data_IF_767168561657
#
_entry.id   IF_767168561657
#
_cell.length_a   1.000
_cell.length_b   1.000
_cell.length_c   1.000
_cell.angle_alpha   90.00
_cell.angle_beta   90.00
_cell.angle_gamma   90.00
#
_symmetry.space_group_name_H-M   'P 1'
#
loop_
_entity.id
_entity.type
_entity.pdbx_description
1 polymer ?
#
# COMPACT_ATOMS: atom_id res chain seq x y z
N UNK A 1 0.23 4.42 30.21
CA UNK A 1 1.40 3.11 29.34
C UNK A 1 1.09 4.73 28.21
N UNK A 2 2.51 5.16 27.35
CA UNK A 2 2.37 5.85 25.84
C UNK A 2 2.47 5.37 24.74
N UNK A 3 1.79 4.66 23.92
CA UNK A 3 1.71 4.55 22.50
C UNK A 3 2.49 4.97 21.52
N UNK A 4 3.87 3.92 21.02
CA UNK A 4 4.69 4.12 19.75
C UNK A 4 4.38 3.51 18.79
N UNK A 5 3.21 3.05 18.79
CA UNK A 5 2.63 2.76 17.33
C UNK A 5 0.95 2.93 17.53
N UNK A 6 0.66 3.40 16.27
CA UNK A 6 -0.59 3.59 15.30
C UNK A 6 -1.32 2.13 15.29
N UNK A 7 -2.46 2.33 14.29
CA UNK A 7 -3.02 1.57 14.18
C UNK A 7 -3.24 0.98 13.18
N UNK A 8 -3.86 -0.45 12.60
CA UNK A 8 -3.70 -0.76 11.41
C UNK A 8 -3.97 -0.22 10.20
N UNK A 9 -5.00 0.93 10.00
CA UNK A 9 -5.50 1.42 9.17
C UNK A 9 -4.63 2.28 8.41
N UNK A 10 -4.05 3.14 9.69
CA UNK A 10 -2.46 4.09 8.93
C UNK A 10 -1.31 3.07 8.45
N UNK A 11 -1.04 2.23 8.83
CA UNK A 11 -0.21 1.06 8.56
C UNK A 11 -0.73 0.59 7.24
N UNK A 12 -1.85 0.38 6.54
CA UNK A 12 -2.56 -0.08 5.21
C UNK A 12 -2.64 1.29 4.27
N UNK A 13 -2.78 2.38 5.08
CA UNK A 13 -2.82 3.61 4.27
C UNK A 13 -1.63 4.10 3.58
N UNK A 14 -0.59 4.04 4.58
CA UNK A 14 0.57 4.47 4.13
C UNK A 14 1.17 3.45 2.94
N UNK A 15 1.22 2.06 2.79
CA UNK A 15 1.46 1.52 2.14
C UNK A 15 0.59 2.00 0.40
N UNK A 16 -0.69 2.57 0.59
CA UNK A 16 -1.66 2.94 -0.49
C UNK A 16 -1.23 4.15 -1.22
N UNK A 17 -0.80 5.12 -0.43
CA UNK A 17 -0.31 6.67 -0.21
C UNK A 17 1.38 6.41 -1.15
N UNK A 18 1.97 5.13 -1.31
CA UNK A 18 2.95 5.05 -1.82
C UNK A 18 2.22 5.01 -3.57
N UNK A 19 1.21 4.38 -3.97
CA UNK A 19 1.39 4.10 -5.20
C UNK A 19 0.81 5.75 -5.69
N UNK A 20 1.64 6.08 -7.00
CA UNK A 20 1.01 7.37 -7.09
C UNK A 20 -0.46 7.95 -7.46
N UNK A 21 -0.33 6.91 -8.35
CA UNK A 21 -2.10 7.04 -9.31
C UNK A 21 -3.19 6.25 -8.32
N UNK A 22 -3.17 6.04 -7.58
CA UNK A 22 -4.22 5.73 -6.05
C UNK A 22 -4.98 6.74 -5.61
N UNK A 23 -5.98 6.22 -5.14
CA UNK A 23 -7.11 7.29 -4.10
C UNK A 23 -6.95 6.64 -3.05
N UNK A 24 -6.76 6.47 -1.80
CA UNK A 24 -7.32 5.98 -0.61
C UNK A 24 -8.81 6.27 -0.51
N UNK A 25 -9.55 5.43 -0.51
CA UNK A 25 -11.06 5.61 0.49
C UNK A 25 -11.63 5.08 1.26
N UNK A 26 -11.96 5.47 2.50
CA UNK A 26 -11.40 4.89 3.51
C UNK A 26 -12.56 4.88 4.09
N UNK A 27 -13.70 4.17 4.19
CA UNK A 27 -15.08 3.08 4.66
C UNK A 27 -15.11 3.52 6.23
N UNK A 28 -15.44 4.90 7.03
CA UNK A 28 -15.23 5.20 7.50
C UNK A 28 -16.27 6.56 8.35
N UNK A 29 -16.21 6.68 9.54
CA UNK A 29 -16.93 8.21 9.88
C UNK A 29 -15.75 8.99 9.60
N UNK A 30 -16.07 10.51 9.34
CA UNK A 30 -15.34 11.65 9.21
C UNK A 30 -13.91 11.61 9.89
N UNK A 31 -14.38 11.71 11.12
CA UNK A 31 -13.25 12.24 12.30
C UNK A 31 -11.99 11.25 12.52
N UNK A 32 -12.09 10.00 11.89
CA UNK A 32 -11.03 9.08 11.80
C UNK A 32 -9.95 9.40 10.66
N UNK A 33 -10.26 9.56 9.50
CA UNK A 33 -9.83 10.60 8.67
C UNK A 33 -9.33 11.86 8.63
N UNK A 34 -10.61 12.48 9.20
CA UNK A 34 -9.67 13.79 9.37
C UNK A 34 -7.94 13.53 10.62
N UNK A 35 -8.10 13.07 11.30
CA UNK A 35 -6.88 12.76 12.00
C UNK A 35 -5.49 12.30 11.31
N UNK A 36 -6.08 11.00 10.48
CA UNK A 36 -4.91 10.73 9.77
C UNK A 36 -4.64 11.50 8.68
N UNK A 37 -5.78 12.74 7.99
CA UNK A 37 -5.01 13.57 7.18
C UNK A 37 -3.95 14.50 7.85
N UNK A 38 -4.67 14.96 9.12
CA UNK A 38 -3.71 15.72 9.82
C UNK A 38 -2.25 15.40 10.56
N UNK A 39 -2.26 14.28 10.91
CA UNK A 39 -1.15 13.17 11.27
C UNK A 39 -0.38 12.97 10.15
N UNK A 40 -0.63 12.96 9.08
CA UNK A 40 0.42 12.25 8.12
C UNK A 40 0.94 14.09 7.10
N UNK A 41 -0.22 14.87 7.19
CA UNK A 41 0.26 16.68 6.85
C UNK A 41 1.25 17.16 7.63
N UNK A 42 1.19 17.02 8.98
CA UNK A 42 1.96 17.50 10.05
C UNK A 42 3.33 16.63 9.37
N UNK A 43 3.32 15.33 9.06
CA UNK A 43 5.14 14.74 8.59
C UNK A 43 5.35 14.84 7.22
N UNK A 44 4.70 16.13 6.47
CA UNK A 44 5.06 16.82 5.39
C UNK A 44 4.28 16.32 4.15
N UNK A 45 3.27 14.88 4.10
CA UNK A 45 3.04 14.01 3.29
C UNK A 45 1.44 14.87 2.44
N UNK A 46 1.33 14.94 1.21
CA UNK A 46 0.05 15.43 0.49
C UNK A 46 -1.15 14.05 0.87
N UNK A 47 -2.00 14.97 1.47
CA UNK A 47 -3.24 14.11 2.16
C UNK A 47 -4.41 14.34 0.74
N UNK A 48 -4.27 14.61 -0.36
CA UNK A 48 -5.22 15.24 -1.09
C UNK A 48 -6.06 14.14 -1.81
N UNK A 49 -5.40 12.52 -1.56
CA UNK A 49 -5.41 11.55 -2.21
C UNK A 49 -6.38 10.30 -0.74
N UNK A 50 -6.83 11.04 0.24
CA UNK A 50 -7.26 10.72 1.62
C UNK A 50 -8.70 10.88 1.46
N UNK A 51 -9.76 10.05 0.82
CA UNK A 51 -11.45 10.35 0.78
C UNK A 51 -11.68 9.60 2.27
N UNK A 52 -13.12 9.81 2.45
CA UNK A 52 -14.04 8.88 3.33
C UNK A 52 -15.10 8.88 2.68
N UNK A 53 -16.00 7.75 3.01
CA UNK A 53 -17.49 7.95 3.01
C UNK A 53 -18.10 8.54 3.74
N UNK A 54 -17.70 9.12 4.72
CA UNK A 54 -18.30 10.26 5.69
C UNK A 54 -19.73 9.05 6.34
N UNK A 55 -18.80 7.59 7.27
CA UNK A 55 -20.26 6.92 7.43
C UNK A 55 -20.70 7.86 9.04
N UNK A 56 -22.08 7.66 9.11
CA UNK A 56 -22.97 8.34 9.93
C UNK A 56 -23.29 6.65 11.14
N UNK A 57 -24.45 7.48 12.05
CA UNK A 57 -25.13 6.44 13.07
C UNK A 57 -25.67 6.26 11.92
N UNK A 58 -26.94 6.40 11.01
CA UNK A 58 -27.86 5.39 10.05
C UNK A 58 -27.37 4.29 9.17
N UNK A 59 -25.90 4.33 8.93
CA UNK A 59 -24.83 3.60 8.13
C UNK A 59 -24.23 2.41 9.23
N UNK A 60 -24.41 2.95 10.48
CA UNK A 60 -24.04 1.98 12.11
C UNK A 60 -25.41 0.62 12.19
N UNK A 61 -26.14 1.34 11.97
CA UNK A 61 -27.56 0.96 12.07
C UNK A 61 -28.01 0.51 11.47
N UNK A 62 -28.14 0.40 10.13
CA UNK A 62 -28.23 -0.18 8.80
C UNK A 62 -27.84 -0.51 7.68
N UNK A 63 -26.42 -0.59 8.07
CA UNK A 63 -25.38 -0.99 7.10
C UNK A 63 -24.46 -0.05 6.20
N UNK A 64 -23.28 0.28 5.75
CA UNK A 64 -22.43 1.21 5.08
C UNK A 64 -22.70 0.84 3.35
N UNK A 65 -22.78 -0.33 3.09
CA UNK A 65 -22.31 -0.67 1.54
C UNK A 65 -23.43 0.28 0.60
N UNK A 66 -24.62 0.90 0.53
CA UNK A 66 -24.99 1.72 -0.39
C UNK A 66 -24.23 3.38 -0.32
N UNK A 67 -23.60 3.48 0.97
CA UNK A 67 -22.95 4.48 0.57
C UNK A 67 -22.00 4.56 0.52
N UNK A 68 -21.16 3.20 0.51
CA UNK A 68 -19.94 2.75 -0.32
C UNK A 68 -19.91 3.05 -1.47
N UNK A 69 -21.25 2.02 -2.17
CA UNK A 69 -21.16 2.27 -3.49
C UNK A 69 -21.43 3.15 -4.22
N UNK A 70 -21.95 4.32 -3.87
CA UNK A 70 -22.00 5.70 -4.29
C UNK A 70 -20.51 6.40 -3.69
N UNK A 71 -20.07 5.94 -3.03
CA UNK A 71 -18.38 6.48 -3.47
C UNK A 71 -17.74 6.58 -3.73
N UNK A 72 -17.80 5.07 -4.23
CA UNK A 72 -16.95 4.69 -5.31
C UNK A 72 -17.03 4.87 -6.48
N UNK A 73 -18.37 5.27 -7.02
CA UNK A 73 -18.71 5.94 -8.16
C UNK A 73 -18.42 7.30 -8.60
N UNK A 74 -18.88 8.04 -7.28
CA UNK A 74 -18.39 9.75 -6.81
C UNK A 74 -16.96 9.62 -7.36
N UNK A 75 -15.95 8.91 -6.95
CA UNK A 75 -14.64 8.87 -6.83
C UNK A 75 -14.26 8.59 -8.21
N UNK A 76 -14.42 7.54 -8.45
CA UNK A 76 -14.33 6.87 -9.94
C UNK A 76 -14.16 8.14 -11.02
N UNK A 77 -15.87 9.00 -11.19
CA UNK A 77 -16.20 9.91 -11.96
C UNK A 77 -15.38 11.02 -12.00
N UNK A 78 -15.02 11.63 -10.63
CA UNK A 78 -14.54 12.87 -10.14
C UNK A 78 -13.18 12.95 -10.42
N UNK A 79 -12.61 11.79 -9.82
CA UNK A 79 -11.07 12.41 -10.13
C UNK A 79 -10.76 11.36 -11.31
N UNK A 80 -11.48 9.89 -11.62
CA UNK A 80 -10.71 9.27 -12.65
C UNK A 80 -9.05 8.58 -12.25
N UNK A 81 -8.92 8.16 -11.27
CA UNK A 81 -7.93 7.31 -10.66
C UNK A 81 -7.51 5.92 -11.70
N UNK A 82 -6.30 5.56 -11.49
CA UNK A 82 -6.40 4.05 -11.85
C UNK A 82 -6.47 3.01 -11.07
N UNK A 83 -6.11 2.92 -9.68
CA UNK A 83 -6.35 2.66 -8.30
C UNK A 83 -7.57 2.92 -7.44
N UNK A 84 -8.49 2.91 -7.27
CA UNK A 84 -9.15 2.66 -5.89
C UNK A 84 -9.01 2.09 -4.99
N UNK A 85 -7.90 2.43 -3.88
CA UNK A 85 -7.98 1.19 -2.56
C UNK A 85 -9.10 1.93 -1.57
N UNK A 86 -9.59 0.52 -0.83
CA UNK A 86 -11.07 1.04 -0.01
C UNK A 86 -10.15 0.20 0.81
N UNK A 87 -10.41 1.26 2.20
CA UNK A 87 -10.16 0.68 3.48
C UNK A 87 -11.20 0.83 4.78
N UNK A 88 -11.25 -0.42 5.45
CA UNK A 88 -12.04 -0.10 6.50
C UNK A 88 -11.28 0.15 7.67
N UNK A 89 -12.25 1.02 8.31
CA UNK A 89 -11.76 1.51 10.24
C UNK A 89 -12.28 1.01 10.88
N UNK A 90 -12.18 0.91 12.45
CA UNK A 90 -12.60 -0.07 13.37
C UNK A 90 -14.36 -0.06 13.11
N UNK A 91 -14.83 1.26 12.88
CA UNK A 91 -16.37 1.55 12.74
C UNK A 91 -17.07 0.43 11.46
N UNK A 92 -16.91 0.10 10.30
CA UNK A 92 -16.72 -0.64 9.61
C UNK A 92 -16.62 -1.93 9.99
N UNK A 93 -15.07 -2.31 10.29
CA UNK A 93 -15.13 -3.46 10.50
C UNK A 93 -16.03 -4.29 12.20
N UNK A 94 -16.12 -3.13 12.63
CA UNK A 94 -17.02 -3.80 14.07
C UNK A 94 -18.55 -4.10 13.33
N UNK A 95 -19.36 -3.62 12.73
CA UNK A 95 -20.42 -3.90 12.11
C UNK A 95 -20.58 -4.61 10.49
N UNK A 96 -18.97 -5.51 10.55
CA UNK A 96 -19.24 -6.43 9.74
C UNK A 96 -19.20 -6.16 8.23
N UNK A 97 -19.36 -5.12 7.33
CA UNK A 97 -19.25 -4.43 6.49
C UNK A 97 -18.21 -5.42 5.67
N UNK A 98 -18.23 -6.40 4.54
CA UNK A 98 -18.34 -6.98 3.41
C UNK A 98 -17.85 -6.31 1.99
N UNK A 99 -16.46 -5.08 2.43
CA UNK A 99 -16.39 -4.51 0.84
C UNK A 99 -15.80 -5.34 -0.03
N UNK A 100 -15.44 -6.46 0.41
CA UNK A 100 -15.24 -7.21 -1.50
C UNK A 100 -16.27 -7.44 -2.10
N UNK A 101 -17.54 -7.78 -1.05
CA UNK A 101 -18.88 -8.12 -2.37
C UNK A 101 -19.11 -6.48 -2.61
N UNK A 102 -19.16 -5.75 -1.66
CA UNK A 102 -19.66 -5.07 -2.25
C UNK A 102 -18.94 -3.66 -3.74
N UNK A 103 -17.60 -4.02 -3.89
CA UNK A 103 -16.61 -3.77 -4.79
C UNK A 103 -16.69 -4.53 -5.91
N UNK A 104 -17.62 -6.11 -6.27
CA UNK A 104 -17.74 -6.61 -7.15
C UNK A 104 -18.85 -6.30 -7.71
N UNK A 105 -19.64 -5.63 -6.91
CA UNK A 105 -21.06 -5.13 -7.59
C UNK A 105 -21.07 -3.47 -8.25
N UNK A 106 -20.05 -3.47 -8.45
CA UNK A 106 -19.65 -1.93 -9.10
C UNK A 106 -19.23 -1.89 -9.95
N UNK A 107 -19.69 -1.29 -10.82
CA UNK A 107 -19.30 -1.18 -12.36
C UNK A 107 -18.59 0.54 -12.39
N UNK A 108 -16.99 0.48 -12.27
CA UNK A 108 -15.87 1.26 -12.34
C UNK A 108 -15.31 1.29 -13.12
N UNK A 109 -14.03 2.21 -13.47
CA UNK A 109 -13.01 2.43 -14.85
C UNK A 109 -11.85 1.92 -13.79
N UNK A 110 -11.64 2.66 -12.81
CA UNK A 110 -10.48 2.35 -11.99
C UNK A 110 -10.50 0.75 -11.40
N UNK A 111 -9.48 0.40 -11.11
CA UNK A 111 -9.21 -0.86 -10.33
C UNK A 111 -9.62 -0.64 -8.79
N UNK A 112 -9.96 -1.79 -8.25
CA UNK A 112 -10.77 -1.57 -7.15
C UNK A 112 -9.61 -2.90 -6.03
N UNK A 113 -9.71 -1.79 -5.02
CA UNK A 113 -8.66 -2.67 -3.99
C UNK A 113 -9.13 -2.86 -2.65
N UNK A 114 -10.26 -3.96 -2.05
CA UNK A 114 -10.56 -3.85 -1.07
C UNK A 114 -9.32 -4.22 -0.16
N UNK A 115 -9.20 -3.39 0.89
CA UNK A 115 -8.10 -3.52 2.22
C UNK A 115 -8.98 -3.89 3.79
N UNK A 116 -8.87 -4.36 4.35
CA UNK A 116 -9.54 -5.05 5.43
C UNK A 116 -8.41 -4.18 6.55
N UNK A 117 -8.59 -3.16 7.22
CA UNK A 117 -7.91 -2.16 8.15
C UNK A 117 -8.20 -1.84 9.77
N UNK A 118 -9.05 -2.79 9.77
CA UNK A 118 -9.98 -2.31 10.98
C UNK A 118 -8.91 -2.06 12.58
N UNK A 119 -9.39 -0.86 12.98
CA UNK A 119 -7.65 -0.28 13.84
C UNK A 119 -7.08 -0.89 14.96
N UNK A 120 -8.42 -1.39 15.40
CA UNK A 120 -8.38 -2.48 16.47
C UNK A 120 -7.87 -3.70 16.48
N UNK A 121 -7.71 -4.38 15.40
CA UNK A 121 -7.33 -5.90 14.66
C UNK A 121 -5.88 -5.97 14.80
N UNK A 122 -5.56 -5.00 14.94
CA UNK A 122 -3.15 -4.76 14.85
C UNK A 122 -3.27 -3.40 14.87
N UNK A 123 -1.80 -3.70 14.88
CA UNK A 123 -1.26 -2.59 14.78
C UNK A 123 -0.62 -1.60 13.06
N UNK A 124 -0.43 -1.05 13.19
CA UNK A 124 0.68 -0.20 12.04
C UNK A 124 1.19 -0.96 10.89
N UNK A 125 1.87 -2.03 11.49
CA UNK A 125 2.84 -3.13 11.12
C UNK A 125 1.90 -4.41 10.33
N UNK A 126 1.13 -4.46 11.14
CA UNK A 126 0.29 -5.72 10.57
C UNK A 126 -0.46 -5.06 9.42
N UNK A 127 -1.29 -4.08 9.27
CA UNK A 127 -2.00 -3.00 8.79
C UNK A 127 -0.93 -2.71 7.11
N UNK A 128 0.26 -2.51 7.55
CA UNK A 128 1.57 -2.79 6.26
C UNK A 128 1.31 -3.89 5.66
N UNK A 129 1.72 -5.03 6.35
CA UNK A 129 1.83 -6.43 5.57
C UNK A 129 0.24 -6.65 5.19
N UNK A 130 -0.83 -6.69 4.99
CA UNK A 130 -1.70 -7.12 5.19
C UNK A 130 -1.94 -6.13 3.25
N UNK A 131 -2.02 -4.73 3.59
CA UNK A 131 -2.09 -3.96 2.35
C UNK A 131 -1.26 -4.38 1.72
N UNK A 132 0.25 -4.66 1.88
CA UNK A 132 1.18 -5.14 0.73
C UNK A 132 1.15 -6.70 0.03
N UNK A 133 0.06 -7.49 0.92
CA UNK A 133 -0.08 -8.87 0.17
C UNK A 133 -1.17 -8.49 -0.68
N UNK A 134 -2.65 -7.81 -0.48
CA UNK A 134 -2.91 -6.83 -1.36
C UNK A 134 -2.69 -6.50 -2.66
N UNK A 135 -1.49 -5.24 -2.58
CA UNK A 135 -0.62 -5.04 -3.57
C UNK A 135 -0.23 -6.00 -4.46
N UNK A 136 0.43 -7.29 -3.94
CA UNK A 136 0.97 -8.56 -4.47
C UNK A 136 0.03 -9.21 -5.61
N UNK A 137 -1.52 -9.17 -5.05
CA UNK A 137 -2.37 -9.23 -6.01
C UNK A 137 -3.03 -8.81 -7.21
N UNK A 138 -1.97 -7.36 -7.23
CA UNK A 138 -2.16 -6.32 -8.97
C UNK A 138 -1.27 -7.13 -9.57
N UNK A 139 -0.18 -7.62 -9.42
CA UNK A 139 0.84 -8.27 -10.42
C UNK A 139 0.42 -8.87 -11.37
N UNK A 140 0.68 -8.77 -12.70
CA UNK A 140 0.57 -9.94 -13.81
C UNK A 140 1.26 -10.59 -13.77
N UNK A 141 0.32 -11.66 -13.92
CA UNK A 141 1.55 -13.27 -14.14
C UNK A 141 2.02 -13.17 -15.89
N UNK A 142 3.04 -14.01 -16.16
CA UNK A 142 3.56 -14.34 -17.37
C UNK A 142 4.42 -13.29 -17.66
N UNK A 143 4.93 -12.66 -17.56
CA UNK A 143 5.98 -11.38 -18.17
C UNK A 143 7.17 -12.56 -17.91
N UNK A 144 7.96 -12.35 -19.24
CA UNK A 144 9.83 -12.55 -19.11
C UNK A 144 10.63 -11.76 -18.16
N UNK A 145 11.16 -12.17 -17.67
CA UNK A 145 12.18 -11.95 -16.72
C UNK A 145 13.16 -10.64 -17.65
N UNK A 146 13.63 -9.99 -16.55
CA UNK A 146 15.04 -9.06 -17.18
C UNK A 146 15.67 -8.66 -15.64
N UNK A 147 16.89 -8.48 -16.34
CA UNK A 147 17.88 -8.03 -15.27
C UNK A 147 17.59 -6.84 -14.24
N UNK A 148 16.56 -6.53 -13.59
CA UNK A 148 16.08 -5.61 -12.95
C UNK A 148 15.83 -6.27 -11.47
N UNK A 149 15.41 -5.46 -10.79
CA UNK A 149 15.35 -5.73 -9.14
C UNK A 149 13.84 -4.92 -8.91
N UNK A 150 13.13 -5.07 -8.00
CA UNK A 150 12.13 -4.92 -7.06
C UNK A 150 12.43 -4.62 -5.67
N UNK A 151 12.03 -3.16 -5.33
CA UNK A 151 12.32 -2.73 -3.58
C UNK A 151 10.90 -3.11 -3.09
N UNK A 152 10.91 -3.88 -2.19
CA UNK A 152 9.52 -4.17 -1.32
C UNK A 152 9.77 -3.48 0.16
N UNK A 153 8.77 -3.15 0.73
CA UNK A 153 8.28 -2.14 1.65
C UNK A 153 9.52 -1.74 2.41
N UNK A 154 9.52 -0.31 1.02
CA UNK A 154 10.32 0.78 1.16
C UNK A 154 9.09 2.16 2.63
N UNK A 155 9.81 1.82 3.35
CA UNK A 155 8.98 3.04 4.82
C UNK A 155 9.67 4.57 4.39
N UNK A 156 10.40 4.69 3.96
CA UNK A 156 11.24 6.04 3.62
C UNK A 156 11.33 6.41 1.90
N UNK A 157 10.59 7.33 1.54
CA UNK A 157 11.00 7.83 0.03
C UNK A 157 11.30 9.20 -0.03
N UNK A 158 11.81 9.84 -0.85
CA UNK A 158 12.61 11.26 -0.72
C UNK A 158 14.20 10.31 -1.19
N UNK A 159 15.28 11.65 0.02
CA UNK A 159 16.41 11.47 -0.38
C UNK A 159 17.10 10.12 0.02
N UNK A 160 16.66 9.57 0.84
CA UNK A 160 17.07 7.90 1.26
C UNK A 160 16.84 6.92 -0.21
N UNK A 161 15.64 7.23 -0.61
CA UNK A 161 15.35 6.08 -1.87
C UNK A 161 15.95 6.60 -3.00
N UNK A 162 16.04 7.80 -3.72
CA UNK A 162 16.58 7.95 -4.30
C UNK A 162 18.21 7.71 -4.60
N UNK A 163 18.78 7.96 -2.80
CA UNK A 163 20.30 7.40 -2.74
C UNK A 163 20.50 5.83 -2.84
N UNK A 164 19.49 4.90 -2.74
CA UNK A 164 19.75 3.69 -2.71
C UNK A 164 19.27 3.65 -4.39
N UNK A 165 18.65 3.72 -4.84
CA UNK A 165 18.45 3.77 -6.23
C UNK A 165 19.87 4.33 -6.72
N UNK A 166 20.11 5.16 -6.62
CA UNK A 166 21.53 5.52 -7.04
C UNK A 166 22.85 4.40 -7.11
N UNK A 167 22.76 3.54 -5.81
CA UNK A 167 23.75 2.82 -5.37
C UNK A 167 23.22 1.76 -6.70
N UNK A 168 22.47 1.04 -6.48
CA UNK A 168 21.98 -0.16 -7.86
C UNK A 168 21.96 0.34 -8.96
N UNK A 169 21.84 1.61 -9.12
CA UNK A 169 22.32 1.79 -10.54
C UNK A 169 23.64 1.96 -10.89
N UNK A 170 24.65 2.39 -10.08
CA UNK A 170 26.19 2.07 -10.72
C UNK A 170 26.64 0.38 -10.30
N UNK A 171 25.98 -0.23 -9.88
CA UNK A 171 26.04 -1.38 -9.79
C UNK A 171 25.89 -2.30 -11.24
N UNK A 172 24.91 -1.05 -12.10
CA UNK A 172 24.29 -1.52 -13.25
C UNK A 172 22.84 -2.71 -13.55
N UNK A 173 22.38 -2.62 -12.17
CA UNK A 173 20.78 -2.55 -11.83
C UNK A 173 20.06 -1.82 -12.10
N UNK A 174 18.82 -2.21 -12.87
CA UNK A 174 17.90 -1.31 -12.92
C UNK A 174 16.29 -1.65 -11.56
N UNK A 175 15.83 -0.78 -11.00
CA UNK A 175 15.09 -0.87 -10.02
C UNK A 175 13.97 -0.86 -11.28
N UNK A 176 12.68 -1.98 -10.94
CA UNK A 176 11.78 -2.06 -12.00
C UNK A 176 10.55 -1.45 -11.04
N UNK A 177 10.00 -1.86 -9.52
CA UNK A 177 9.10 -1.39 -9.10
C UNK A 177 9.42 -1.28 -7.31
N UNK A 178 9.43 -0.26 -7.17
CA UNK A 178 9.47 0.25 -5.59
C UNK A 178 7.99 0.10 -4.72
N UNK A 179 7.83 -1.04 -4.74
CA UNK A 179 6.38 -1.52 -4.26
C UNK A 179 6.16 -0.80 -2.05
N UNK A 180 5.00 0.13 -2.27
CA UNK A 180 5.44 1.39 -1.07
C UNK A 180 5.94 2.67 -0.99
N UNK A 181 6.69 2.66 -1.94
CA UNK A 181 7.35 4.15 -2.61
C UNK A 181 7.46 4.49 -3.85
N UNK A 182 6.60 5.58 -4.59
CA UNK A 182 6.16 6.41 -5.32
C UNK A 182 6.54 5.63 -6.46
N UNK A 183 5.34 4.55 -6.65
CA UNK A 183 5.12 3.85 -7.41
C UNK A 183 3.98 3.58 -8.43
N UNK A 184 3.73 3.48 -9.60
CA UNK A 184 2.56 3.26 -10.49
C UNK A 184 1.96 2.04 -10.42
N UNK A 185 0.85 1.99 -10.84
CA UNK A 185 -0.10 0.72 -11.19
C UNK A 185 0.85 0.33 -11.79
N UNK A 186 0.74 0.75 -13.04
CA UNK A 186 1.54 -0.44 -13.67
C UNK A 186 2.66 -0.78 -13.67
N UNK A 187 3.98 0.14 -12.84
CA UNK A 187 4.40 -0.48 -12.32
C UNK A 187 4.82 -1.88 -11.70
N UNK A 188 3.63 -1.90 -10.50
CA UNK A 188 2.92 -3.01 -10.01
C UNK A 188 2.50 -3.91 -10.46
N UNK A 189 1.90 -3.84 -11.66
CA UNK A 189 1.52 -4.74 -12.37
C UNK A 189 2.78 -5.43 -13.15
N UNK A 190 3.70 -4.56 -14.09
CA UNK A 190 4.76 -5.35 -14.37
C UNK A 190 6.00 -5.32 -13.69
N UNK A 191 5.71 -5.86 -12.19
CA UNK A 191 6.51 -6.25 -11.07
C UNK A 191 7.31 -7.63 -10.85
N UNK A 192 6.08 -8.57 -11.76
CA UNK A 192 6.46 -10.00 -12.29
C UNK A 192 7.86 -10.19 -12.77
N UNK A 193 8.04 -9.45 -13.97
CA UNK A 193 9.44 -8.98 -15.28
C UNK A 193 10.91 -8.90 -13.84
N UNK A 194 10.75 -8.61 -12.67
CA UNK A 194 12.23 -8.72 -11.93
C UNK A 194 12.62 -10.14 -11.56
N UNK A 195 13.68 -9.85 -11.97
CA UNK A 195 14.75 -11.14 -11.41
C UNK A 195 14.85 -11.09 -9.89
N UNK A 196 14.81 -9.89 -9.29
CA UNK A 196 15.28 -10.44 -7.76
C UNK A 196 14.17 -9.31 -7.07
N UNK A 197 13.76 -9.73 -6.01
CA UNK A 197 13.26 -9.02 -4.45
C UNK A 197 14.22 -8.46 -3.57
N UNK A 198 14.86 -7.16 -3.35
CA UNK A 198 14.73 -6.60 -2.08
C UNK A 198 14.27 -5.83 -0.93
N UNK A 199 14.39 -6.62 0.21
CA UNK A 199 13.66 -6.09 1.51
C UNK A 199 13.91 -5.01 2.14
N UNK A 200 13.08 -3.83 1.94
CA UNK A 200 13.87 -2.77 2.84
C UNK A 200 13.75 -2.57 4.13
N UNK A 201 12.56 -3.46 4.63
CA UNK A 201 11.97 -3.70 5.78
C UNK A 201 11.18 -5.21 6.04
N UNK A 202 12.19 -5.88 6.79
CA UNK A 202 11.94 -7.42 7.17
C UNK A 202 10.40 -7.46 7.85
N UNK A 203 10.01 -6.96 8.83
CA UNK A 203 8.51 -6.61 9.90
C UNK A 203 7.90 -6.49 9.14
N UNK A 204 7.56 -5.98 7.54
CA UNK A 204 6.53 -5.35 6.56
C UNK A 204 6.65 -6.16 5.24
N UNK A 205 7.88 -6.85 4.87
CA UNK A 205 8.63 -7.35 3.54
C UNK A 205 8.24 -8.29 3.31
N UNK A 206 8.94 -9.34 4.28
CA UNK A 206 8.81 -11.16 4.04
C UNK A 206 7.53 -11.51 3.43
N UNK A 207 6.28 -11.28 3.87
CA UNK A 207 5.17 -12.31 3.85
C UNK A 207 5.21 -11.90 2.41
N UNK A 208 5.19 -10.59 1.57
CA UNK A 208 4.89 -10.34 0.40
C UNK A 208 5.82 -10.73 -0.81
N UNK A 209 7.20 -10.80 -0.19
CA UNK A 209 8.32 -11.26 -1.18
C UNK A 209 8.20 -12.91 -1.02
N UNK A 210 7.83 -13.73 -0.01
CA UNK A 210 7.29 -14.96 0.45
C UNK A 210 6.42 -15.73 -0.70
N UNK A 211 5.17 -14.18 -0.93
CA UNK A 211 3.52 -14.78 -1.95
C UNK A 211 4.43 -14.83 -3.35
N UNK A 212 5.32 -13.44 -3.34
CA UNK A 212 6.25 -13.35 -4.77
C UNK A 212 6.72 -14.30 -5.15
N UNK A 213 7.93 -15.34 -4.31
CA UNK A 213 9.02 -16.06 -4.77
C UNK A 213 8.19 -17.41 -4.94
N UNK A 214 7.24 -17.67 -3.96
CA UNK A 214 5.87 -18.36 -4.54
C UNK A 214 4.80 -19.11 -5.82
N UNK A 215 4.71 -17.47 -6.18
CA UNK A 215 3.81 -17.03 -7.54
C UNK A 215 4.91 -16.82 -8.50
N UNK A 216 5.69 -15.96 -8.36
CA UNK A 216 6.36 -15.54 -9.65
C UNK A 216 7.54 -16.21 -9.75
N UNK A 217 8.31 -17.01 -8.82
CA UNK A 217 9.45 -17.81 -9.11
C UNK A 217 10.80 -16.51 -8.87
N UNK A 218 10.20 -15.40 -7.77
CA UNK A 218 11.42 -14.49 -7.94
C UNK A 218 11.68 -14.30 -6.39
N UNK A 219 12.96 -14.85 -6.81
CA UNK A 219 13.92 -15.07 -4.96
C UNK A 219 14.10 -13.51 -4.64
N UNK A 220 14.25 -14.01 -3.50
CA UNK A 220 14.64 -12.78 -2.14
C UNK A 220 15.44 -12.19 -1.42
N UNK A 221 16.28 -10.95 -0.97
CA UNK A 221 17.42 -10.89 -0.19
C UNK A 221 16.79 -9.65 0.81
N UNK A 222 17.48 -9.90 1.98
CA UNK A 222 17.33 -8.90 2.45
C UNK A 222 18.82 -8.05 3.55
N UNK A 223 19.01 -7.37 2.22
CA UNK A 223 20.59 -6.71 2.65
C UNK A 223 20.39 -5.97 3.80
N UNK A 224 21.74 -5.66 4.82
CA UNK A 224 21.55 -4.13 5.73
C UNK A 224 21.28 -3.29 4.94
N UNK A 225 20.50 -2.36 5.37
CA UNK A 225 20.20 -1.07 4.88
C UNK A 225 21.91 -0.21 4.61
N UNK A 226 21.63 0.46 3.27
CA UNK A 226 23.18 1.46 3.06
C UNK A 226 23.72 2.31 4.23
N UNK A 227 23.61 2.20 5.14
CA UNK A 227 23.67 3.08 6.56
C UNK A 227 25.57 2.90 7.33
N UNK A 228 26.33 3.75 6.92
CA UNK A 228 27.54 4.46 7.05
C UNK A 228 27.80 2.69 6.09
N UNK A 229 29.89 3.10 6.19
CA UNK A 229 30.87 2.48 4.87
C UNK A 229 30.27 0.91 4.61
N UNK A 230 30.89 0.31 6.02
CA UNK A 230 30.62 -1.13 5.65
C UNK A 230 28.75 -1.70 5.51
N UNK A 231 27.76 -1.28 5.61
CA UNK A 231 26.58 -1.77 5.56
C UNK A 231 25.92 -0.97 4.33
N UNK A 232 27.16 -0.06 3.43
CA UNK A 232 27.12 -0.01 2.16
C UNK A 232 27.76 -0.90 0.93
N UNK A 233 28.90 -0.95 1.33
CA UNK A 233 29.73 -2.14 0.63
C UNK A 233 28.46 -3.63 0.52
N UNK A 234 28.35 -3.69 1.92
CA UNK A 234 27.47 -4.86 1.98
C UNK A 234 26.21 -5.15 1.48
N UNK A 235 25.67 -4.07 0.84
CA UNK A 235 24.01 -3.46 0.09
C UNK A 235 25.00 -3.63 -1.36
N UNK A 236 25.87 -3.46 -2.16
CA UNK A 236 26.13 -3.17 -3.51
C UNK A 236 27.30 -4.34 -3.31
N UNK A 237 27.43 -5.13 -3.12
CA UNK A 237 28.08 -6.88 -3.75
C UNK A 237 27.58 -7.87 -3.15
#
# INVERSE_FOLDING_TARGET
MQPYRTCKLFGALRVVLGIQDAIALIHSPRGCVYNLRYLLGVRGAKTNRILTTEMDEKDVIFGGEVRLKRAIMEVDRKYKPNLIAILTSCASSIIGEDIELVVRDVDVNAKLLPIYSGGFEGDQIDGYKEALKKVVDLIVEGADKDSSLNLLAVYRYGWDLEEVKRLISLVGVRVNATLTAKTTLKEIEGASKASLNVIMCVSSGVDAARIMEKRFGIPYLHPLLPVGIRATESFIT
#
